data_IF_369626767775
#
_entry.id   IF_369626767775
#
_cell.length_a   1.000
_cell.length_b   1.000
_cell.length_c   1.000
_cell.angle_alpha   90.00
_cell.angle_beta   90.00
_cell.angle_gamma   90.00
#
_symmetry.space_group_name_H-M   'P 1'
#
loop_
_entity.id
_entity.type
_entity.pdbx_description
1 polymer ?
#
# COMPACT_ATOMS: atom_id res chain seq x y z
N UNK A 1 -16.81 4.93 -16.14
CA UNK A 1 -17.67 5.25 -15.19
C UNK A 1 -17.20 3.71 -13.81
N UNK A 2 -17.56 4.21 -13.08
CA UNK A 2 -17.88 3.19 -11.91
C UNK A 2 -18.76 3.38 -10.50
N UNK A 3 -18.98 2.83 -9.89
CA UNK A 3 -19.54 2.71 -8.75
C UNK A 3 -18.88 3.33 -7.75
N UNK A 4 -18.85 4.03 -6.84
CA UNK A 4 -18.36 4.54 -5.45
C UNK A 4 -18.97 3.74 -4.41
N UNK A 5 -17.99 3.28 -3.91
CA UNK A 5 -18.00 1.93 -2.79
C UNK A 5 -18.18 2.62 -1.56
N UNK A 6 -18.76 3.64 -1.38
CA UNK A 6 -18.79 4.14 -0.37
C UNK A 6 -20.10 5.02 -0.10
N UNK A 7 -20.31 5.74 -1.25
CA UNK A 7 -22.13 6.15 -1.27
C UNK A 7 -22.73 5.54 -2.34
N UNK A 8 -22.61 4.52 -2.88
CA UNK A 8 -23.43 3.75 -4.23
C UNK A 8 -23.61 4.53 -5.55
N UNK A 9 -22.90 5.91 -5.88
CA UNK A 9 -23.48 7.12 -6.74
C UNK A 9 -22.39 6.12 -8.06
N UNK A 10 -22.90 6.51 -9.38
CA UNK A 10 -22.72 5.83 -10.78
C UNK A 10 -21.77 7.62 -10.76
N UNK A 11 -20.49 6.98 -10.98
CA UNK A 11 -19.59 8.15 -11.44
C UNK A 11 -19.40 8.16 -12.93
N UNK A 12 -19.60 9.18 -13.71
CA UNK A 12 -19.09 9.05 -14.63
C UNK A 12 -17.89 9.17 -15.51
N UNK A 13 -18.01 8.32 -16.83
CA UNK A 13 -16.47 8.47 -18.07
C UNK A 13 -15.75 9.08 -17.78
N UNK A 14 -14.23 8.82 -17.86
CA UNK A 14 -13.60 10.12 -17.68
C UNK A 14 -13.07 10.61 -15.80
N UNK A 15 -13.75 10.09 -15.10
CA UNK A 15 -13.14 10.88 -13.72
C UNK A 15 -12.49 9.06 -12.99
N UNK A 16 -11.44 9.13 -12.83
CA UNK A 16 -10.51 8.27 -11.78
C UNK A 16 -11.27 7.94 -10.56
N UNK A 17 -11.17 6.74 -10.24
CA UNK A 17 -11.27 6.34 -8.98
C UNK A 17 -10.07 6.68 -7.95
N UNK A 18 -10.57 7.26 -6.78
CA UNK A 18 -9.77 7.46 -5.91
C UNK A 18 -9.67 6.43 -4.91
N UNK A 19 -8.44 5.31 -4.87
CA UNK A 19 -8.33 4.57 -3.12
C UNK A 19 -8.32 4.88 -2.40
N UNK A 20 -9.09 4.73 -1.17
CA UNK A 20 -9.02 5.45 -0.09
C UNK A 20 -8.73 4.19 0.79
N UNK A 21 -8.19 4.39 2.37
CA UNK A 21 -8.34 3.11 3.32
C UNK A 21 -9.23 3.50 4.22
N UNK A 22 -10.45 2.54 4.08
CA UNK A 22 -10.87 2.90 5.11
C UNK A 22 -11.17 2.38 6.64
N UNK A 23 -10.04 1.17 6.60
CA UNK A 23 -9.74 1.06 8.08
C UNK A 23 -7.80 -0.01 7.39
N UNK A 24 -7.51 0.56 9.13
CA UNK A 24 -6.05 -0.38 9.31
C UNK A 24 -6.10 -1.00 10.44
N UNK A 25 -5.09 -2.40 10.28
CA UNK A 25 -5.00 -2.85 11.29
C UNK A 25 -3.13 -3.09 11.86
N UNK A 26 -3.45 -3.10 13.09
CA UNK A 26 -1.90 -3.08 13.47
C UNK A 26 -1.03 -4.55 12.65
N UNK A 27 0.10 -4.81 12.80
CA UNK A 27 0.69 -6.02 11.93
C UNK A 27 1.73 -5.97 13.06
N UNK A 28 2.48 -6.95 13.05
CA UNK A 28 4.00 -7.61 13.74
C UNK A 28 4.52 -8.42 12.38
N UNK A 29 5.57 -7.98 11.98
CA UNK A 29 6.25 -9.07 11.13
C UNK A 29 7.32 -9.89 11.67
N UNK A 30 7.24 -10.77 11.33
CA UNK A 30 8.48 -11.89 11.77
C UNK A 30 9.59 -11.53 11.04
N UNK A 31 10.95 -11.59 11.83
CA UNK A 31 12.21 -11.82 11.08
C UNK A 31 12.08 -12.72 9.85
N UNK A 32 12.47 -13.34 9.27
CA UNK A 32 12.58 -13.36 7.97
C UNK A 32 14.04 -13.24 7.55
N UNK A 33 15.15 -14.99 7.42
CA UNK A 33 16.13 -14.91 7.09
C UNK A 33 16.13 -14.83 5.38
N UNK A 34 17.08 -14.51 5.02
CA UNK A 34 17.29 -13.92 3.11
C UNK A 34 16.16 -13.10 2.59
N UNK A 35 15.46 -12.36 3.06
CA UNK A 35 14.14 -11.91 2.24
C UNK A 35 14.19 -11.66 1.34
N UNK A 36 15.34 -10.66 1.36
CA UNK A 36 15.51 -9.14 -0.18
C UNK A 36 16.75 -10.17 -0.57
N UNK A 37 16.73 -10.24 -1.93
CA UNK A 37 17.41 -10.39 -2.97
C UNK A 37 18.23 -8.91 -3.89
N UNK A 38 19.51 -8.53 -3.85
CA UNK A 38 19.93 -7.16 -4.37
C UNK A 38 21.04 -8.08 -5.17
N UNK A 39 21.11 -7.35 -6.61
CA UNK A 39 22.11 -8.23 -7.31
C UNK A 39 23.03 -6.84 -7.47
N UNK A 40 24.33 -6.90 -6.89
CA UNK A 40 25.34 -5.44 -6.67
C UNK A 40 26.21 -6.16 -7.65
N UNK A 41 27.66 -5.63 -7.86
CA UNK A 41 28.92 -5.79 -8.94
C UNK A 41 29.60 -5.68 -7.13
N UNK A 42 30.44 -7.30 -7.23
CA UNK A 42 31.52 -7.41 -6.25
C UNK A 42 32.89 -5.97 -6.30
N UNK A 43 33.91 -6.59 -5.31
CA UNK A 43 35.41 -5.98 -5.49
C UNK A 43 35.63 -5.91 -7.13
N UNK A 44 35.21 -7.10 -8.03
CA UNK A 44 36.20 -7.61 -9.47
C UNK A 44 34.93 -6.85 -10.73
N UNK A 45 33.74 -5.59 -9.98
CA UNK A 45 32.86 -5.42 -10.78
C UNK A 45 31.69 -6.72 -11.62
N UNK A 46 32.01 -7.71 -11.10
CA UNK A 46 31.31 -8.56 -11.63
C UNK A 46 29.87 -8.65 -10.70
N UNK A 47 28.77 -9.06 -11.38
CA UNK A 47 27.36 -8.75 -10.48
C UNK A 47 27.38 -10.08 -9.99
N UNK A 48 26.89 -10.27 -8.57
CA UNK A 48 26.46 -11.08 -7.83
C UNK A 48 25.67 -10.94 -7.41
N UNK A 49 24.30 -11.89 -6.60
CA UNK A 49 23.51 -12.19 -5.89
C UNK A 49 23.78 -12.17 -4.45
N UNK A 50 23.53 -11.12 -3.73
CA UNK A 50 23.38 -10.65 -2.29
C UNK A 50 22.14 -10.77 -1.43
N UNK A 51 22.10 -11.69 -0.80
CA UNK A 51 20.86 -12.10 0.21
C UNK A 51 21.35 -11.08 1.84
N UNK A 52 20.06 -10.14 1.63
CA UNK A 52 19.82 -9.72 3.46
C UNK A 52 18.94 -10.17 3.74
N UNK A 53 18.65 -10.27 5.59
CA UNK A 53 17.83 -10.51 6.42
C UNK A 53 16.81 -9.87 6.33
N UNK A 54 15.45 -9.45 6.75
CA UNK A 54 14.76 -8.71 6.69
C UNK A 54 14.01 -8.85 8.66
N UNK A 55 14.83 -7.98 9.46
CA UNK A 55 14.48 -8.25 10.81
C UNK A 55 13.14 -8.16 11.22
N UNK A 56 12.22 -8.13 10.39
CA UNK A 56 10.70 -8.14 10.54
C UNK A 56 10.22 -6.41 11.36
N UNK A 57 9.21 -6.75 12.32
CA UNK A 57 9.08 -5.08 12.89
C UNK A 57 7.41 -5.06 13.23
N UNK A 58 6.76 -4.12 13.80
CA UNK A 58 5.96 -3.47 13.84
C UNK A 58 5.14 -2.74 12.84
N UNK A 59 3.96 -2.69 12.51
CA UNK A 59 3.46 -1.67 11.77
C UNK A 59 2.01 -1.33 11.35
N UNK A 60 1.44 -1.02 10.34
CA UNK A 60 -0.04 -0.98 10.02
C UNK A 60 -0.59 -1.43 8.40
N UNK A 61 -1.20 -2.03 8.25
CA UNK A 61 -1.74 -2.70 7.47
C UNK A 61 -2.76 -2.14 6.83
N UNK A 62 -3.17 -1.75 5.56
CA UNK A 62 -4.51 -1.61 5.18
C UNK A 62 -5.17 -2.77 4.92
N UNK A 63 -6.35 -2.63 6.08
CA UNK A 63 -7.55 -4.24 6.28
C UNK A 63 -8.18 -4.01 5.18
N UNK A 64 -8.97 -2.82 4.89
CA UNK A 64 -9.86 -2.35 3.88
C UNK A 64 -10.09 -1.06 3.20
N UNK A 65 -10.43 -1.27 2.10
CA UNK A 65 -9.91 0.05 0.97
C UNK A 65 -11.63 0.09 0.10
N UNK A 66 -11.08 1.25 -0.30
CA UNK A 66 -12.41 1.43 -1.66
C UNK A 66 -12.13 2.37 -2.38
N UNK A 67 -13.04 2.13 -4.11
CA UNK A 67 -12.88 2.86 -5.06
C UNK A 67 -14.13 4.12 -4.68
N UNK A 68 -13.46 5.20 -3.97
CA UNK A 68 -14.32 6.75 -3.89
C UNK A 68 -14.23 7.62 -5.24
N UNK A 69 -15.73 7.85 -4.96
CA UNK A 69 -15.70 9.21 -5.77
C UNK A 69 -14.57 10.40 -5.77
N UNK A 70 -14.37 11.21 -5.92
CA UNK A 70 -14.18 12.17 -5.72
C UNK A 70 -14.31 13.07 -4.20
N UNK A 71 -15.52 12.99 -3.74
CA UNK A 71 -16.18 13.88 -2.61
C UNK A 71 -15.86 13.23 -1.49
N UNK A 72 -16.31 11.63 -1.75
CA UNK A 72 -15.91 10.53 -0.56
C UNK A 72 -14.35 10.66 -0.65
N UNK A 73 -13.53 10.73 -1.55
CA UNK A 73 -12.49 10.84 -1.56
C UNK A 73 -11.46 12.03 -0.89
N UNK A 74 -12.32 12.92 -0.63
CA UNK A 74 -11.39 14.42 0.10
C UNK A 74 -12.05 14.17 1.41
N UNK A 75 -13.51 14.09 1.48
CA UNK A 75 -13.54 13.20 3.00
C UNK A 75 -12.77 12.41 3.90
N UNK A 76 -12.22 10.97 3.15
CA UNK A 76 -11.74 10.34 3.66
C UNK A 76 -10.44 10.40 4.22
N UNK A 77 -10.02 11.57 3.27
CA UNK A 77 -8.47 12.13 3.28
C UNK A 77 -8.22 12.86 4.51
N UNK A 78 -9.37 13.71 5.08
CA UNK A 78 -9.55 14.77 6.01
C UNK A 78 -9.54 14.20 7.35
N UNK A 79 -10.18 12.52 7.61
CA UNK A 79 -10.43 12.06 8.77
C UNK A 79 -9.31 10.89 8.90
N UNK A 80 -8.10 11.08 8.55
CA UNK A 80 -6.76 10.51 8.03
C UNK A 80 -5.94 11.13 8.89
N UNK A 81 -6.22 12.63 9.88
CA UNK A 81 -5.24 13.24 10.30
C UNK A 81 -5.72 13.53 11.68
N UNK A 82 -6.60 12.44 12.45
CA UNK A 82 -6.48 12.20 13.60
C UNK A 82 -6.51 11.28 14.70
#
# INVERSE_FOLDING_TARGET
MFVCQICSKVVPPRTPPVRVVLQRRPKRYSFRLHANVIYRPDSNGKIKEHKTNDPGGVGWETAREANACPDCAAEANRSSSG
#
